data_IF_438799809686
#
_entry.id   IF_438799809686
#
_cell.length_a   1.000
_cell.length_b   1.000
_cell.length_c   1.000
_cell.angle_alpha   90.00
_cell.angle_beta   90.00
_cell.angle_gamma   90.00
#
_symmetry.space_group_name_H-M   'P 1'
#
loop_
_entity.id
_entity.type
_entity.pdbx_description
1 polymer ?
#
# COMPACT_ATOMS: atom_id res chain seq x y z
N UNK A 1 -2.64 -16.73 -19.21
CA UNK A 1 -3.77 -16.59 -17.64
C UNK A 1 -3.87 -14.55 -18.58
N UNK A 2 -4.82 -14.15 -17.79
CA UNK A 2 -4.70 -12.32 -18.06
C UNK A 2 -3.39 -11.94 -16.56
N UNK A 3 -2.96 -11.49 -16.90
CA UNK A 3 -2.27 -10.88 -16.08
C UNK A 3 -2.98 -9.94 -14.76
N UNK A 4 -3.39 -9.24 -15.60
CA UNK A 4 -4.02 -8.82 -14.60
C UNK A 4 -5.86 -8.59 -14.65
N UNK A 5 -6.93 -9.31 -13.96
CA UNK A 5 -7.94 -9.23 -14.47
C UNK A 5 -8.93 -8.47 -13.41
N UNK A 6 -9.35 -7.07 -13.86
CA UNK A 6 -9.79 -6.30 -13.11
C UNK A 6 -8.98 -4.91 -12.88
N UNK A 7 -10.03 -3.64 -12.54
CA UNK A 7 -9.17 -2.64 -12.89
C UNK A 7 -8.73 -1.94 -11.01
N UNK A 8 -7.75 -1.57 -11.00
CA UNK A 8 -7.32 -0.66 -9.64
C UNK A 8 -8.39 0.48 -9.38
N UNK A 9 -9.38 0.53 -8.32
CA UNK A 9 -10.28 1.52 -7.88
C UNK A 9 -10.20 1.68 -6.40
N UNK A 10 -10.51 2.86 -6.03
CA UNK A 10 -10.83 3.31 -4.98
C UNK A 10 -11.49 3.89 -4.82
N UNK A 11 -13.03 3.99 -3.66
CA UNK A 11 -14.85 4.12 -3.39
C UNK A 11 -13.85 5.85 -2.51
N UNK A 12 -13.88 6.63 -3.80
CA UNK A 12 -13.70 7.89 -2.56
C UNK A 12 -15.10 8.83 -2.38
N UNK A 13 -14.86 9.48 -0.68
CA UNK A 13 -16.36 9.28 -0.08
C UNK A 13 -15.93 11.05 0.69
N UNK A 14 -17.06 11.55 0.47
CA UNK A 14 -17.47 12.62 0.96
C UNK A 14 -17.39 12.59 2.52
N UNK A 15 -16.19 13.15 3.33
CA UNK A 15 -16.06 12.71 4.64
C UNK A 15 -16.82 13.35 5.59
N UNK A 16 -17.68 14.88 5.48
CA UNK A 16 -18.13 15.56 5.67
C UNK A 16 -20.12 15.30 6.17
N UNK A 17 -20.49 14.77 4.54
CA UNK A 17 -21.67 14.08 4.35
C UNK A 17 -22.21 12.59 4.91
N UNK A 18 -20.42 11.58 4.91
CA UNK A 18 -20.55 10.74 5.75
C UNK A 18 -20.61 11.15 7.31
N UNK A 19 -20.58 11.90 8.10
CA UNK A 19 -20.29 12.15 9.51
C UNK A 19 -21.51 12.60 9.47
N UNK A 20 -22.39 13.44 8.65
CA UNK A 20 -24.01 13.64 8.31
C UNK A 20 -25.25 12.16 8.49
N UNK A 21 -24.23 11.07 8.10
CA UNK A 21 -25.38 9.80 7.58
C UNK A 21 -25.69 9.39 6.32
N UNK A 22 -25.12 10.58 5.40
CA UNK A 22 -25.34 10.21 3.95
C UNK A 22 -23.86 9.45 4.08
N UNK A 23 -23.60 8.64 2.87
CA UNK A 23 -23.01 7.79 2.02
C UNK A 23 -22.81 8.96 0.48
N UNK A 24 -22.14 9.60 0.31
CA UNK A 24 -21.97 10.23 -0.58
C UNK A 24 -20.80 9.66 -1.05
N UNK A 25 -20.15 9.19 -2.17
CA UNK A 25 -18.82 8.36 -3.04
C UNK A 25 -18.76 8.09 -3.90
N UNK A 26 -17.91 7.49 -4.79
CA UNK A 26 -17.76 7.30 -6.31
C UNK A 26 -16.85 6.76 -6.23
N UNK A 27 -16.79 5.45 -7.25
CA UNK A 27 -15.77 4.44 -7.79
C UNK A 27 -14.12 5.28 -8.48
N UNK A 28 -13.38 5.20 -8.39
CA UNK A 28 -12.22 6.05 -8.77
C UNK A 28 -11.44 4.90 -9.65
N UNK A 29 -10.92 4.91 -10.87
CA UNK A 29 -10.48 4.65 -11.61
C UNK A 29 -8.84 4.82 -11.51
N UNK A 30 -8.06 3.62 -11.32
CA UNK A 30 -6.19 4.47 -11.22
C UNK A 30 -5.88 3.66 -12.76
N UNK A 31 -4.77 4.41 -12.72
CA UNK A 31 -4.76 5.33 -12.80
C UNK A 31 -5.79 6.76 -13.39
N UNK A 32 -5.31 7.60 -12.91
CA UNK A 32 -6.27 8.74 -13.37
C UNK A 32 -6.30 10.03 -13.49
N UNK A 33 -6.17 10.98 -14.27
CA UNK A 33 -5.97 12.76 -14.17
C UNK A 33 -6.20 13.28 -13.17
N UNK A 34 -5.74 14.74 -13.30
CA UNK A 34 -6.24 15.82 -12.23
C UNK A 34 -7.34 16.32 -12.79
N UNK A 35 -7.76 16.39 -14.21
CA UNK A 35 -8.93 17.11 -14.46
C UNK A 35 -10.30 15.82 -14.08
N UNK A 36 -9.80 14.73 -14.02
CA UNK A 36 -10.93 13.99 -13.95
C UNK A 36 -11.54 13.77 -12.74
N UNK A 37 -10.14 13.37 -11.86
CA UNK A 37 -10.09 13.80 -10.41
C UNK A 37 -11.09 15.04 -9.65
N UNK A 38 -11.06 16.10 -10.20
CA UNK A 38 -11.94 17.28 -9.96
C UNK A 38 -13.13 17.22 -10.21
N UNK A 39 -13.55 16.19 -11.43
CA UNK A 39 -14.94 15.83 -11.32
C UNK A 39 -15.50 15.16 -10.83
N UNK A 40 -15.06 14.31 -9.90
CA UNK A 40 -15.36 13.17 -9.15
C UNK A 40 -15.46 14.43 -7.64
N UNK A 41 -14.39 14.77 -7.31
CA UNK A 41 -14.73 15.54 -6.34
C UNK A 41 -16.07 17.01 -6.70
N UNK A 42 -16.04 17.22 -7.16
CA UNK A 42 -17.48 17.78 -7.59
C UNK A 42 -18.50 17.23 -7.52
N UNK A 43 -18.75 15.96 -8.04
CA UNK A 43 -19.68 15.16 -8.16
C UNK A 43 -20.23 14.33 -6.93
N UNK A 44 -19.40 14.14 -5.55
CA UNK A 44 -19.44 13.81 -4.40
C UNK A 44 -19.83 15.17 -3.45
N UNK A 45 -19.40 15.77 -4.07
CA UNK A 45 -20.14 17.60 -3.24
C UNK A 45 -18.65 18.11 -2.52
N UNK A 46 -17.37 18.23 -2.95
CA UNK A 46 -16.22 18.40 -2.07
C UNK A 46 -16.37 20.34 -2.85
N UNK A 47 -15.64 20.81 -2.06
CA UNK A 47 -16.13 22.35 -1.97
C UNK A 47 -17.40 22.94 -2.20
N UNK A 48 -18.82 21.79 -2.35
CA UNK A 48 -19.64 22.52 -1.62
C UNK A 48 -20.03 22.80 -0.17
N UNK A 49 -20.98 23.22 -0.10
CA UNK A 49 -21.46 23.96 1.38
C UNK A 49 -23.12 23.04 1.86
N UNK A 50 -22.26 22.66 3.24
CA UNK A 50 -23.61 22.26 4.36
C UNK A 50 -24.68 23.17 4.50
N UNK A 51 -25.63 23.25 5.14
CA UNK A 51 -26.84 24.03 5.51
C UNK A 51 -26.27 25.19 6.39
N UNK A 52 -25.21 24.95 6.57
CA UNK A 52 -24.82 26.07 8.09
C UNK A 52 -23.81 27.01 7.23
N UNK A 53 -23.53 26.86 5.56
CA UNK A 53 -22.61 27.53 4.77
C UNK A 53 -21.04 27.04 5.49
N UNK A 54 -20.62 25.98 5.81
CA UNK A 54 -19.34 25.32 5.66
C UNK A 54 -19.63 24.34 4.78
N UNK A 55 -17.58 24.68 4.30
CA UNK A 55 -17.53 23.88 2.82
C UNK A 55 -16.81 22.47 3.47
N UNK A 56 -17.54 21.31 2.54
CA UNK A 56 -17.05 19.93 2.57
C UNK A 56 -15.77 19.95 2.01
N UNK A 57 -14.37 19.76 2.39
CA UNK A 57 -13.01 19.93 1.90
C UNK A 57 -12.75 18.94 2.27
N UNK A 58 -12.94 17.54 2.87
CA UNK A 58 -12.12 16.44 3.68
C UNK A 58 -12.85 15.13 2.73
N UNK A 59 -12.09 13.99 2.20
CA UNK A 59 -12.74 13.11 1.61
C UNK A 59 -11.62 12.37 2.27
N UNK A 60 -11.99 10.48 2.17
CA UNK A 60 -11.61 9.60 2.57
C UNK A 60 -11.90 8.25 1.99
N UNK A 61 -11.27 7.20 2.05
CA UNK A 61 -11.53 6.17 0.70
C UNK A 61 -11.67 5.09 1.87
N UNK A 62 -13.21 4.94 1.25
CA UNK A 62 -14.17 3.32 2.25
C UNK A 62 -14.10 2.02 1.70
N UNK A 63 -13.81 2.26 0.49
CA UNK A 63 -13.38 0.62 0.18
C UNK A 63 -12.27 0.56 -1.18
N UNK A 64 -11.88 -0.85 -1.79
CA UNK A 64 -10.66 -1.02 -2.73
C UNK A 64 -11.04 -1.87 -3.31
N UNK A 65 -10.88 -2.02 -5.10
CA UNK A 65 -11.16 -2.97 -6.02
C UNK A 65 -9.72 -3.03 -6.24
N UNK A 66 -8.83 -4.54 -5.90
CA UNK A 66 -7.53 -3.91 -6.86
C UNK A 66 -7.11 -5.62 -7.39
N UNK A 67 -6.88 -5.94 -8.45
CA UNK A 67 -6.28 -7.31 -9.05
C UNK A 67 -5.33 -7.77 -8.26
N UNK A 68 -4.65 -7.38 -7.58
CA UNK A 68 -3.36 -7.51 -7.21
C UNK A 68 -3.51 -8.24 -5.62
N UNK A 69 -3.29 -9.56 -5.14
CA UNK A 69 -3.49 -9.76 -4.04
C UNK A 69 -2.96 -9.23 -3.06
N UNK A 70 -3.59 -9.13 -1.66
CA UNK A 70 -3.24 -8.52 -0.81
C UNK A 70 -3.20 -6.91 -0.37
N UNK A 71 -3.48 -6.57 -1.73
CA UNK A 71 -2.63 -4.89 -1.86
C UNK A 71 -4.35 -4.38 -0.91
N UNK A 72 -5.18 -4.56 -1.16
CA UNK A 72 -6.57 -3.85 -0.58
C UNK A 72 -5.93 -3.79 0.98
N UNK A 73 -5.47 -5.07 1.55
CA UNK A 73 -5.08 -4.97 3.05
C UNK A 73 -3.94 -3.77 3.89
N UNK A 74 -3.30 -3.57 2.81
CA UNK A 74 -2.04 -2.83 2.93
C UNK A 74 -2.99 -0.95 2.94
N UNK A 75 -3.56 -0.64 2.19
CA UNK A 75 -4.07 0.38 2.20
C UNK A 75 -5.19 0.89 2.69
N UNK A 76 -4.79 2.47 3.63
CA UNK A 76 -5.59 2.69 4.93
C UNK A 76 -6.59 3.70 4.03
N UNK A 77 -7.75 4.55 5.04
CA UNK A 77 -8.70 4.79 4.56
C UNK A 77 -7.94 6.57 4.15
N UNK A 78 -7.19 6.69 4.43
CA UNK A 78 -6.83 8.15 4.16
C UNK A 78 -5.25 8.33 3.23
N UNK A 79 -5.34 7.36 2.34
CA UNK A 79 -4.24 6.73 1.63
C UNK A 79 -4.43 8.11 0.20
N UNK A 80 -3.08 7.93 0.25
CA UNK A 80 -2.67 9.64 -0.74
C UNK A 80 -2.90 9.58 -2.15
N UNK A 81 -4.25 9.88 -2.80
CA UNK A 81 -4.67 9.82 -4.08
C UNK A 81 -3.40 9.67 -4.93
N UNK A 82 -2.72 10.71 -4.99
CA UNK A 82 -1.21 10.59 -5.66
C UNK A 82 -0.56 9.52 -5.52
N UNK A 83 -0.50 8.64 -4.66
CA UNK A 83 0.29 7.30 -4.56
C UNK A 83 -0.40 6.47 -5.04
N UNK A 84 -1.45 6.40 -5.17
CA UNK A 84 -2.61 5.58 -5.43
C UNK A 84 -2.04 5.83 -6.79
N UNK A 85 -2.19 6.93 -7.49
CA UNK A 85 -1.91 6.91 -8.97
C UNK A 85 -0.71 6.47 -9.56
N UNK A 86 0.17 7.48 -8.91
CA UNK A 86 1.58 6.52 -9.13
C UNK A 86 1.59 5.20 -9.44
N UNK A 87 1.56 4.68 -8.04
CA UNK A 87 1.22 3.02 -8.31
C UNK A 87 0.83 2.13 -9.09
N UNK A 88 -0.36 2.80 -9.33
CA UNK A 88 -1.09 2.46 -10.80
C UNK A 88 -0.86 2.54 -11.76
N UNK A 89 -0.08 3.70 -12.06
CA UNK A 89 0.69 4.27 -13.47
C UNK A 89 2.20 3.37 -13.66
N UNK A 90 2.55 3.27 -12.34
CA UNK A 90 4.00 2.41 -12.30
C UNK A 90 3.40 1.10 -13.13
N UNK A 91 2.37 0.74 -12.14
CA UNK A 91 1.66 -1.24 -12.68
C UNK A 91 1.33 -1.08 -14.18
N UNK A 92 1.12 -0.17 -14.89
CA UNK A 92 0.81 -0.36 -16.52
C UNK A 92 1.80 -0.29 -16.82
N UNK A 93 3.02 0.46 -16.33
CA UNK A 93 4.54 0.79 -17.33
C UNK A 93 4.86 -0.59 -17.89
N UNK A 94 4.70 -1.44 -16.17
CA UNK A 94 5.73 -2.87 -16.25
C UNK A 94 5.10 -3.49 -17.77
N UNK A 95 5.89 -3.99 -18.32
CA UNK A 95 5.99 -5.50 -19.19
C UNK A 95 4.99 -6.67 -18.85
N UNK A 96 4.33 -7.21 -19.25
CA UNK A 96 3.08 -7.97 -18.91
C UNK A 96 3.77 -9.33 -18.22
N UNK A 97 5.23 -10.03 -18.21
CA UNK A 97 5.86 -10.68 -17.42
C UNK A 97 6.40 -9.99 -16.18
N UNK A 98 6.20 -8.77 -15.73
CA UNK A 98 6.53 -8.10 -14.78
C UNK A 98 5.25 -8.02 -13.83
N UNK A 99 4.61 -8.00 -14.53
CA UNK A 99 2.98 -7.67 -13.85
C UNK A 99 2.69 -9.00 -13.17
N UNK A 100 3.27 -9.94 -14.13
CA UNK A 100 3.35 -11.72 -13.83
C UNK A 100 3.75 -12.04 -12.48
N UNK A 101 4.76 -11.07 -12.54
CA UNK A 101 6.00 -11.47 -11.55
C UNK A 101 5.59 -10.50 -10.52
N UNK A 102 5.06 -9.92 -10.67
CA UNK A 102 4.75 -8.39 -9.13
C UNK A 102 3.60 -9.38 -8.57
N UNK A 103 2.59 -9.82 -9.52
CA UNK A 103 1.17 -10.74 -8.72
C UNK A 103 1.65 -11.97 -7.74
N UNK A 104 2.89 -12.99 -8.96
CA UNK A 104 3.32 -13.94 -8.06
C UNK A 104 4.08 -13.26 -6.31
N UNK A 105 4.94 -12.29 -6.53
CA UNK A 105 5.59 -11.71 -5.25
C UNK A 105 4.53 -11.46 -4.14
N UNK A 106 3.65 -10.70 -4.95
CA UNK A 106 2.81 -10.37 -3.58
C UNK A 106 2.02 -11.67 -3.37
N UNK A 107 1.53 -12.98 -4.20
CA UNK A 107 0.46 -13.56 -3.54
C UNK A 107 1.85 -14.71 -2.50
N UNK A 108 3.10 -14.91 -2.79
CA UNK A 108 3.87 -15.68 -2.20
C UNK A 108 3.54 -15.06 -0.59
N UNK A 109 3.84 -13.51 -0.82
CA UNK A 109 3.76 -12.71 0.68
C UNK A 109 5.54 -12.04 0.82
N UNK A 110 5.26 -11.03 0.53
CA UNK A 110 6.76 -10.51 0.57
C UNK A 110 6.98 -9.77 1.40
N UNK A 111 7.63 -9.85 2.79
CA UNK A 111 7.91 -9.08 3.91
C UNK A 111 8.17 -7.97 3.88
N UNK A 112 8.63 -7.81 3.05
CA UNK A 112 9.51 -6.23 2.21
C UNK A 112 8.19 -5.17 2.94
N UNK A 113 7.06 -5.44 2.18
CA UNK A 113 5.94 -5.11 1.67
C UNK A 113 5.05 -4.75 2.68
N UNK A 114 4.97 -3.72 3.22
CA UNK A 114 3.76 -3.16 4.75
C UNK A 114 3.01 -2.32 4.04
N UNK A 115 2.86 -1.32 3.25
CA UNK A 115 2.31 -0.68 2.98
C UNK A 115 2.57 -0.07 1.25
N UNK A 116 1.95 1.55 1.16
CA UNK A 116 1.75 1.42 -0.32
C UNK A 116 3.30 2.25 -0.51
N UNK A 117 4.47 2.83 0.17
CA UNK A 117 5.37 3.24 -0.04
C UNK A 117 6.42 1.94 -0.19
N UNK A 118 6.49 1.04 0.37
CA UNK A 118 6.98 -0.18 -0.21
C UNK A 118 6.45 -1.24 -1.24
N UNK A 119 5.32 -0.80 -1.86
CA UNK A 119 4.54 -1.26 -3.03
C UNK A 119 5.23 -0.80 -4.12
N UNK A 120 4.65 0.64 -4.05
CA UNK A 120 6.04 1.68 -5.17
C UNK A 120 7.59 1.19 -4.81
N UNK A 121 8.31 1.16 -3.93
CA UNK A 121 9.47 0.62 -4.61
C UNK A 121 9.53 -1.16 -5.05
N UNK A 122 8.87 -1.72 -4.67
CA UNK A 122 8.57 -3.32 -5.27
C UNK A 122 8.65 -2.95 -6.64
N UNK A 123 8.33 -2.51 -7.14
CA UNK A 123 7.74 -1.99 -9.02
C UNK A 123 8.86 -2.08 -9.25
N UNK A 124 10.28 -1.54 -8.58
CA UNK A 124 11.44 -0.90 -8.96
C UNK A 124 12.56 -1.93 -8.31
N UNK A 125 12.23 -3.07 -7.80
CA UNK A 125 13.09 -3.96 -7.47
C UNK A 125 12.30 -5.74 -7.50
N UNK A 126 11.85 -5.69 -8.56
CA UNK A 126 11.40 -7.18 -8.68
C UNK A 126 12.75 -7.74 -9.59
N UNK A 127 13.56 -7.45 -9.82
CA UNK A 127 14.81 -8.29 -10.07
C UNK A 127 15.40 -8.88 -9.21
N UNK A 128 14.99 -8.41 -7.68
CA UNK A 128 15.14 -8.83 -5.74
C UNK A 128 14.36 -10.18 -5.84
N UNK A 129 13.68 -10.41 -6.78
CA UNK A 129 12.92 -12.07 -6.68
C UNK A 129 13.07 -12.85 -7.48
N UNK A 130 13.02 -14.35 -8.21
CA UNK A 130 13.11 -14.87 -8.91
C UNK A 130 11.84 -15.70 -8.44
N UNK A 131 10.80 -15.85 -9.28
CA UNK A 131 9.90 -16.74 -9.99
C UNK A 131 10.23 -17.65 -10.92
N UNK A 132 10.17 -19.00 -10.67
CA UNK A 132 10.28 -20.05 -11.37
C UNK A 132 8.88 -21.24 -11.83
N UNK A 133 8.17 -20.74 -12.94
CA UNK A 133 6.88 -20.97 -13.44
C UNK A 133 7.02 -22.17 -14.00
N UNK A 134 6.33 -23.92 -13.11
CA UNK A 134 6.14 -24.64 -13.57
C UNK A 134 6.36 -25.99 -12.48
N UNK A 135 7.08 -24.77 -11.64
CA UNK A 135 7.52 -25.51 -10.03
C UNK A 135 6.20 -25.01 -9.04
N UNK A 136 5.66 -26.31 -8.47
CA UNK A 136 4.35 -26.26 -7.99
C UNK A 136 4.37 -26.61 -6.74
N UNK A 137 5.23 -27.90 -6.51
CA UNK A 137 5.21 -28.15 -4.91
C UNK A 137 6.72 -28.50 -4.75
N UNK A 138 6.83 -28.97 -3.76
CA UNK A 138 8.28 -29.41 -2.83
C UNK A 138 8.88 -30.40 -3.75
N UNK A 139 8.40 -31.21 -4.46
CA UNK A 139 8.54 -32.58 -5.35
C UNK A 139 9.16 -32.11 -6.78
N UNK A 140 8.37 -30.76 -7.53
CA UNK A 140 9.01 -30.81 -8.52
C UNK A 140 10.49 -29.67 -7.98
N UNK A 141 10.19 -28.97 -7.27
CA UNK A 141 11.60 -28.10 -6.35
C UNK A 141 12.67 -29.01 -6.64
N UNK A 142 12.56 -30.07 -5.74
CA UNK A 142 13.52 -31.19 -5.63
C UNK A 142 13.78 -31.61 -6.91
N UNK A 143 13.21 -32.02 -7.70
CA UNK A 143 14.07 -32.42 -9.00
C UNK A 143 14.30 -31.40 -9.43
N UNK A 144 13.97 -30.12 -9.67
CA UNK A 144 14.54 -29.36 -10.44
C UNK A 144 16.21 -28.72 -10.09
N UNK A 145 16.25 -28.83 -8.84
CA UNK A 145 17.75 -28.79 -7.74
C UNK A 145 18.46 -29.95 -8.11
N UNK A 146 17.97 -31.09 -8.34
CA UNK A 146 18.51 -32.62 -8.43
C UNK A 146 18.96 -33.07 -10.00
N UNK A 147 18.18 -32.16 -11.05
CA UNK A 147 18.45 -32.56 -12.44
C UNK A 147 18.66 -31.51 -13.20
N UNK A 148 17.79 -30.23 -12.89
CA UNK A 148 18.20 -28.95 -14.09
C UNK A 148 19.24 -28.10 -13.61
N UNK A 149 19.48 -27.62 -12.27
CA UNK A 149 20.29 -26.61 -11.86
C UNK A 149 22.25 -27.10 -12.24
N UNK A 150 22.00 -28.79 -12.49
CA UNK A 150 23.47 -29.28 -12.39
C UNK A 150 24.02 -29.36 -11.30
N UNK A 151 23.71 -29.31 -10.03
CA UNK A 151 24.71 -29.83 -9.30
C UNK A 151 24.77 -31.16 -9.14
N UNK A 152 23.98 -32.42 -9.88
CA UNK A 152 24.36 -33.13 -9.92
C UNK A 152 24.28 -33.88 -11.70
N UNK A 153 24.93 -34.64 -11.73
CA UNK A 153 24.86 -34.83 -13.39
C UNK A 153 24.15 -36.48 -13.49
N UNK A 154 23.24 -36.54 -14.30
CA UNK A 154 22.46 -37.57 -14.40
C UNK A 154 23.63 -38.75 -14.14
N UNK A 155 24.65 -39.15 -14.85
CA UNK A 155 25.29 -39.60 -14.60
C UNK A 155 26.27 -40.18 -12.98
N UNK A 156 26.31 -38.73 -11.82
CA UNK A 156 26.49 -38.83 -10.97
C UNK A 156 25.40 -39.79 -9.87
N UNK A 157 24.42 -39.56 -10.51
CA UNK A 157 22.77 -39.86 -9.70
C UNK A 157 22.91 -41.54 -10.69
N UNK A 158 22.84 -41.76 -11.25
CA UNK A 158 22.80 -43.11 -12.10
C UNK A 158 21.59 -43.84 -11.48
N UNK A 159 21.34 -44.82 -11.44
CA UNK A 159 20.51 -45.57 -10.78
C UNK A 159 19.89 -45.53 -9.18
N UNK A 160 20.89 -44.09 -8.61
CA UNK A 160 20.26 -43.97 -7.42
C UNK A 160 18.81 -42.79 -7.88
N UNK A 161 18.88 -42.48 -8.66
CA UNK A 161 17.60 -41.18 -9.03
C UNK A 161 16.57 -41.48 -8.79
N UNK A 162 16.43 -42.54 -8.72
CA UNK A 162 14.58 -43.08 -9.05
C UNK A 162 14.53 -43.75 -7.24
N UNK A 163 15.78 -43.46 -6.49
CA UNK A 163 15.47 -43.75 -4.74
C UNK A 163 15.60 -42.54 -3.96
N UNK A 164 15.50 -41.16 -4.83
CA UNK A 164 15.62 -39.73 -4.22
C UNK A 164 14.20 -39.42 -3.55
N UNK A 165 14.46 -38.92 -2.26
CA UNK A 165 12.75 -38.11 -2.36
C UNK A 165 12.88 -36.44 -2.08
N UNK A 166 12.21 -36.80 -3.72
CA UNK A 166 12.41 -35.06 -4.40
C UNK A 166 11.82 -34.27 -3.10
N UNK A 167 10.45 -34.74 -2.74
CA UNK A 167 9.56 -33.74 -1.95
C UNK A 167 10.18 -33.22 -0.77
N UNK A 168 11.26 -34.33 -0.06
CA UNK A 168 12.07 -33.66 1.24
C UNK A 168 13.17 -33.03 0.40
N UNK A 169 13.75 -33.49 -0.32
CA UNK A 169 14.90 -32.05 -0.62
C UNK A 169 14.58 -31.11 -1.09
N UNK A 170 12.92 -30.92 -2.32
CA UNK A 170 12.54 -29.72 -2.19
C UNK A 170 12.04 -28.65 -0.98
N UNK A 171 11.57 -29.58 0.14
CA UNK A 171 11.28 -28.80 1.14
C UNK A 171 12.11 -28.62 1.83
N UNK A 172 13.08 -28.81 1.90
CA UNK A 172 14.34 -28.72 3.04
C UNK A 172 14.94 -26.97 2.17
N UNK A 173 14.88 -27.10 0.55
CA UNK A 173 15.37 -25.95 -0.22
C UNK A 173 14.13 -25.01 -0.06
N UNK A 174 13.27 -25.05 -0.22
CA UNK A 174 11.84 -24.14 0.07
C UNK A 174 12.29 -23.52 1.48
N UNK A 175 12.86 -24.42 2.49
CA UNK A 175 13.00 -23.81 3.82
C UNK A 175 14.41 -22.71 3.71
N UNK A 176 15.07 -23.11 3.23
CA UNK A 176 16.72 -22.90 3.40
C UNK A 176 16.41 -21.54 2.44
N UNK A 177 16.12 -21.45 1.47
CA UNK A 177 15.90 -20.26 0.57
C UNK A 177 14.35 -19.35 0.97
N UNK A 178 13.75 -19.89 1.93
CA UNK A 178 12.43 -18.88 2.38
C UNK A 178 11.49 -18.71 1.44
N UNK A 179 11.57 -19.34 0.37
CA UNK A 179 10.55 -19.28 -0.90
C UNK A 179 9.62 -19.74 -0.70
N UNK A 180 8.21 -19.30 -1.29
CA UNK A 180 6.71 -20.11 -1.40
C UNK A 180 6.43 -20.26 -2.75
N UNK A 181 5.24 -21.64 -2.81
CA UNK A 181 4.78 -21.99 -3.82
C UNK A 181 3.42 -21.01 -4.09
N UNK A 182 3.21 -20.37 -5.25
CA UNK A 182 1.81 -19.62 -5.68
C UNK A 182 1.48 -20.29 -6.84
N UNK A 183 0.32 -19.85 -7.22
CA UNK A 183 -0.45 -20.00 -8.73
C UNK A 183 0.78 -19.83 -10.23
N UNK A 184 1.58 -19.05 -9.91
CA UNK A 184 2.21 -18.70 -10.70
C UNK A 184 4.10 -19.73 -10.68
N UNK A 185 3.65 -20.31 -9.83
CA UNK A 185 5.39 -20.84 -9.56
C UNK A 185 5.63 -21.18 -8.46
N UNK A 186 6.86 -21.18 -7.97
CA UNK A 186 7.83 -20.83 -6.99
C UNK A 186 8.50 -19.68 -6.99
N UNK A 187 8.50 -19.04 -6.13
CA UNK A 187 8.55 -17.70 -5.92
C UNK A 187 10.17 -17.83 -4.52
N UNK A 188 11.03 -16.98 -4.72
CA UNK A 188 12.35 -16.66 -3.73
C UNK A 188 12.96 -15.52 -3.93
N UNK A 189 13.49 -14.81 -3.01
CA UNK A 189 14.65 -13.99 -2.96
C UNK A 189 15.66 -14.48 -3.54
N UNK A 190 16.64 -13.09 -4.54
CA UNK A 190 17.66 -13.16 -5.27
C UNK A 190 18.76 -13.16 -4.16
N UNK A 191 18.30 -12.71 -3.17
CA UNK A 191 19.23 -11.65 -2.13
C UNK A 191 20.08 -10.41 -2.16
N UNK A 192 19.49 -10.42 -3.52
CA UNK A 192 19.79 -8.85 -3.94
C UNK A 192 18.93 -8.05 -2.84
N UNK A 193 20.03 -6.78 -2.37
CA UNK A 193 19.02 -5.59 -1.67
C UNK A 193 17.97 -4.75 -2.16
N UNK A 194 17.25 -3.99 -2.05
CA UNK A 194 16.33 -3.34 -2.67
C UNK A 194 16.98 -2.08 -3.07
N UNK A 195 17.07 -1.15 -3.66
CA UNK A 195 17.31 -0.47 -4.24
C UNK A 195 16.02 0.76 -3.74
N UNK A 196 15.87 1.65 -2.78
CA UNK A 196 14.58 2.30 -2.23
C UNK A 196 15.09 3.57 -3.24
N UNK A 197 14.09 3.59 -4.38
CA UNK A 197 14.13 4.88 -5.24
C UNK A 197 12.60 6.37 -4.96
N UNK A 198 11.76 5.42 -4.19
CA UNK A 198 10.85 6.32 -3.74
C UNK A 198 10.90 6.12 -1.91
N UNK A 199 11.30 7.02 -1.48
CA UNK A 199 11.27 7.76 -0.05
C UNK A 199 9.84 8.11 1.21
N UNK A 200 8.95 7.80 0.23
CA UNK A 200 7.25 8.47 0.68
C UNK A 200 7.30 10.00 0.71
N UNK A 201 7.96 10.68 0.13
CA UNK A 201 7.33 12.32 0.14
C UNK A 201 6.59 12.07 -1.53
N UNK A 202 5.85 13.14 -1.20
CA UNK A 202 4.49 13.21 -2.30
C UNK A 202 5.69 14.36 -3.57
N UNK A 203 6.60 14.76 -2.86
CA UNK A 203 7.42 15.79 -3.86
C UNK A 203 8.50 14.65 -4.81
N UNK A 204 8.50 13.37 -4.67
CA UNK A 204 9.08 12.30 -5.85
C UNK A 204 8.43 12.13 -6.77
N UNK A 205 7.40 11.94 -6.34
CA UNK A 205 5.62 12.01 -7.33
C UNK A 205 5.87 13.04 -8.48
N UNK A 206 6.32 12.36 -9.92
CA UNK A 206 6.26 13.29 -10.94
C UNK A 206 5.15 14.28 -10.85
N UNK A 207 5.05 15.49 -11.43
CA UNK A 207 3.95 16.58 -11.58
C UNK A 207 2.77 15.67 -12.04
N UNK A 208 3.36 14.71 -13.53
CA UNK A 208 1.96 14.67 -14.58
C UNK A 208 1.52 13.10 -13.31
N UNK A 209 1.76 12.58 -12.38
CA UNK A 209 1.11 11.46 -12.08
C UNK A 209 0.36 12.17 -10.74
N UNK A 210 0.29 13.88 -10.17
CA UNK A 210 -0.31 14.25 -9.24
C UNK A 210 -1.80 14.33 -9.75
N UNK A 211 -2.46 14.03 -8.91
CA UNK A 211 -3.96 13.94 -9.03
C UNK A 211 -5.05 15.16 -8.05
N UNK A 212 -4.34 14.79 -6.94
CA UNK A 212 -4.95 15.60 -6.34
C UNK A 212 -5.38 17.38 -6.12
N UNK A 213 -4.15 17.71 -6.73
CA UNK A 213 -4.34 19.50 -7.12
C UNK A 213 -4.04 19.86 -5.62
N UNK A 214 -4.75 21.08 -5.08
CA UNK A 214 -4.04 21.49 -3.67
C UNK A 214 -5.10 20.99 -2.40
N UNK A 215 -5.54 20.14 -3.35
CA UNK A 215 -6.90 19.54 -2.29
C UNK A 215 -5.63 18.57 -1.10
N UNK A 216 -5.01 17.92 -1.85
CA UNK A 216 -4.02 17.06 -0.66
C UNK A 216 -2.85 18.33 -0.05
N UNK A 217 -2.60 18.86 -0.55
CA UNK A 217 -1.80 19.76 0.11
C UNK A 217 -1.93 20.84 1.35
N UNK A 218 -3.39 20.55 1.59
CA UNK A 218 -3.91 21.12 2.91
C UNK A 218 -4.26 20.17 3.58
N UNK A 219 -4.18 18.76 3.51
CA UNK A 219 -4.43 17.81 4.67
C UNK A 219 -3.04 17.48 5.71
N UNK A 220 -1.67 17.67 4.90
CA UNK A 220 -0.37 17.24 5.44
C UNK A 220 0.44 17.97 5.85
N UNK A 221 -0.09 19.11 6.54
CA UNK A 221 0.94 20.53 7.08
C UNK A 221 0.13 21.46 7.76
N UNK A 222 -0.86 21.36 7.76
CA UNK A 222 -1.84 22.17 8.89
C UNK A 222 -1.24 22.18 10.02
N UNK A 223 -0.95 23.71 10.40
CA UNK A 223 -0.63 24.08 11.90
C UNK A 223 -2.22 24.22 12.52
N UNK A 224 -2.54 23.43 13.56
CA UNK A 224 -3.61 23.82 14.01
C UNK A 224 -3.72 24.29 15.16
N UNK A 225 -4.27 25.48 15.56
CA UNK A 225 -4.10 26.49 16.66
C UNK A 225 -4.59 25.79 17.69
N UNK A 226 -3.48 24.64 18.54
CA UNK A 226 -4.42 25.01 19.72
C UNK A 226 -4.50 24.91 21.60
N UNK A 227 -5.12 24.95 22.50
CA UNK A 227 -5.24 25.92 23.38
C UNK A 227 -4.36 24.40 24.27
N UNK A 228 -3.06 24.64 24.67
CA UNK A 228 -2.38 23.70 25.58
C UNK A 228 -2.23 23.92 27.30
N UNK A 229 -2.62 22.88 28.15
CA UNK A 229 -2.71 23.19 29.35
C UNK A 229 -1.88 22.35 30.10
N UNK A 230 -1.37 22.78 30.61
CA UNK A 230 -0.36 21.88 31.31
C UNK A 230 -0.42 22.11 33.12
N UNK A 231 -0.32 20.76 33.83
CA UNK A 231 -0.32 21.50 35.11
C UNK A 231 0.35 22.07 35.78
N UNK A 232 -0.04 23.25 37.00
CA UNK A 232 0.59 24.23 37.13
C UNK A 232 1.37 25.34 36.58
N UNK A 233 0.74 25.62 34.87
CA UNK A 233 1.26 26.58 33.53
C UNK A 233 -0.38 27.18 33.71
N UNK A 234 0.28 28.66 33.02
CA UNK A 234 -0.76 28.91 32.25
C UNK A 234 -1.14 28.51 31.27
N UNK A 235 -2.49 28.67 30.99
CA UNK A 235 -2.86 28.28 29.39
C UNK A 235 -1.92 28.87 28.49
N UNK A 236 -1.55 28.23 27.28
CA UNK A 236 -0.80 29.31 26.25
C UNK A 236 -1.25 28.64 24.58
N UNK A 237 -1.65 29.29 23.82
CA UNK A 237 -1.56 28.84 22.52
C UNK A 237 -0.73 28.15 21.78
N UNK A 238 -0.80 27.73 20.92
CA UNK A 238 0.68 26.98 19.68
C UNK A 238 -0.07 26.62 18.79
N UNK A 239 1.09 26.58 17.91
CA UNK A 239 0.59 25.79 16.77
C UNK A 239 1.09 24.83 16.69
N UNK A 240 0.75 23.58 16.57
CA UNK A 240 1.12 22.26 16.16
C UNK A 240 0.77 21.41 14.65
N UNK A 241 1.69 20.64 14.35
CA UNK A 241 1.21 20.15 13.31
C UNK A 241 0.00 18.80 13.62
N UNK A 242 -1.13 19.24 12.20
CA UNK A 242 -2.53 17.97 13.00
C UNK A 242 -2.08 16.88 12.41
N UNK A 243 -0.73 16.31 12.27
CA UNK A 243 -0.35 14.78 12.79
C UNK A 243 -0.42 14.40 13.83
N UNK A 244 -0.68 12.92 14.03
CA UNK A 244 -0.94 12.16 15.14
C UNK A 244 0.76 12.42 16.27
N UNK A 245 1.49 11.94 15.09
CA UNK A 245 2.43 12.25 16.08
C UNK A 245 3.15 13.59 16.71
N UNK A 246 2.86 14.78 15.88
CA UNK A 246 3.13 16.01 16.71
C UNK A 246 2.07 15.87 17.74
N UNK A 247 0.80 15.70 17.66
CA UNK A 247 0.20 15.56 18.79
C UNK A 247 0.82 14.67 19.99
N UNK A 248 0.99 13.68 19.76
CA UNK A 248 1.12 12.83 20.48
C UNK A 248 2.51 13.14 21.39
N UNK A 249 3.61 13.74 20.68
CA UNK A 249 4.98 14.89 21.36
C UNK A 249 4.40 15.56 22.19
N UNK A 250 3.40 16.39 21.81
CA UNK A 250 3.16 17.47 22.50
C UNK A 250 2.13 16.79 24.13
N UNK A 251 1.59 15.85 24.03
CA UNK A 251 0.92 15.12 25.21
C UNK A 251 1.88 14.57 26.37
N UNK A 252 3.29 14.06 24.93
CA UNK A 252 3.99 13.01 25.46
C UNK A 252 3.41 11.33 26.12
N UNK A 253 2.35 10.92 25.18
CA UNK A 253 2.58 9.55 25.25
C UNK A 253 1.85 9.41 23.80
N UNK A 254 0.94 8.31 24.15
CA UNK A 254 -0.53 8.26 23.16
C UNK A 254 -1.70 9.08 23.96
N UNK A 255 -2.07 9.12 22.69
CA UNK A 255 -3.46 10.32 23.09
C UNK A 255 -5.00 10.10 22.96
N UNK A 256 -5.90 10.40 23.57
CA UNK A 256 -7.36 10.20 23.64
C UNK A 256 -7.88 11.68 23.04
N UNK A 257 -8.85 11.30 22.95
CA UNK A 257 -9.46 12.48 22.41
C UNK A 257 -10.94 12.31 22.79
N UNK A 258 -11.47 13.37 23.58
CA UNK A 258 -12.99 13.56 24.43
C UNK A 258 -13.52 14.83 23.94
N UNK A 259 -14.47 14.73 23.10
CA UNK A 259 -15.86 15.93 22.77
C UNK A 259 -16.90 15.98 23.99
N UNK A 260 -16.25 17.18 24.87
CA UNK A 260 -17.42 16.99 25.88
C UNK A 260 -18.27 18.43 26.12
N UNK A 261 -18.07 18.67 24.75
CA UNK A 261 -18.89 20.09 24.43
C UNK A 261 -19.95 20.07 22.85
N UNK A 262 -21.16 20.60 23.31
CA UNK A 262 -21.52 20.12 21.90
C UNK A 262 -21.16 20.90 20.69
N UNK A 263 -20.00 21.98 20.84
CA UNK A 263 -19.65 22.79 19.88
C UNK A 263 -18.27 21.71 19.49
N UNK A 264 -17.53 22.14 18.13
CA UNK A 264 -16.59 21.28 17.18
C UNK A 264 -15.60 21.13 18.11
N UNK A 265 -14.88 21.33 19.51
CA UNK A 265 -13.90 21.14 20.47
C UNK A 265 -13.72 19.45 20.84
N UNK A 266 -12.37 18.92 20.70
CA UNK A 266 -11.96 17.78 21.33
C UNK A 266 -10.79 18.45 22.09
N UNK A 267 -11.12 17.63 23.36
CA UNK A 267 -9.92 18.10 24.51
C UNK A 267 -8.99 16.30 23.77
N UNK A 268 -7.75 16.67 23.83
CA UNK A 268 -6.67 15.52 23.31
C UNK A 268 -5.63 15.33 24.50
N UNK A 269 -5.71 14.68 25.21
CA UNK A 269 -4.99 14.21 26.57
C UNK A 269 -4.08 13.01 26.34
N UNK A 270 -2.87 13.14 26.96
CA UNK A 270 -2.26 11.92 27.28
C UNK A 270 -3.21 10.73 28.02
N UNK A 271 -3.45 9.46 27.57
CA UNK A 271 -3.61 8.11 28.64
C UNK A 271 -2.36 7.43 28.73
#
# INVERSE_FOLDING_TARGET
MPVLDGDFEAFVTNLGKYNEGELVGEWVKFPTTEEEMQKVFERIGIGSKDEFGQPYEEWFITDYECPIYGVQKMLGEYESLDKLNYLATLIDELSLGDQEKLVAIMEAGCDEVRDIDDLINLTFNLDCYDVMPGISDESDLGYYYAHEIGIYSEKDLGPLADYIDYERYGRDIAMDEQGRFTDAGYVRCTGDSWDRQFDGSLDDIPDEYRISGSAESQERGGKMTVVVVEPEKAPRIADVDSDLKSLQDMVGGYIEAIYPFDDPVAIVCNV
#
